data_IF_085524545090
#
_entry.id   IF_085524545090
#
_cell.length_a   1.000
_cell.length_b   1.000
_cell.length_c   1.000
_cell.angle_alpha   90.00
_cell.angle_beta   90.00
_cell.angle_gamma   90.00
#
_symmetry.space_group_name_H-M   'P 1'
#
loop_
_entity.id
_entity.type
_entity.pdbx_description
1 polymer ?
#
# COMPACT_ATOMS: atom_id res chain seq x y z
N UNK A 1 22.07 -6.48 -10.42
CA UNK A 1 21.38 -5.51 -9.31
C UNK A 1 20.01 -5.17 -9.57
N UNK A 2 18.74 -6.04 -9.07
CA UNK A 2 17.96 -5.49 -9.06
C UNK A 2 16.96 -4.55 -8.67
N UNK A 3 16.97 -3.35 -9.14
CA UNK A 3 16.35 -2.57 -8.39
C UNK A 3 14.79 -2.89 -7.84
N UNK A 4 14.57 -3.26 -6.52
CA UNK A 4 13.06 -3.23 -6.32
C UNK A 4 12.90 -2.05 -6.77
N UNK A 5 11.62 -1.86 -7.13
CA UNK A 5 11.03 -1.44 -7.36
C UNK A 5 9.87 -0.58 -6.20
N UNK A 6 10.40 0.63 -5.77
CA UNK A 6 10.47 1.26 -4.78
C UNK A 6 9.21 2.24 -5.20
N UNK A 7 8.18 1.57 -5.68
CA UNK A 7 7.07 2.57 -6.16
C UNK A 7 5.91 1.03 -6.17
N UNK A 8 4.59 1.39 -5.59
CA UNK A 8 3.45 0.67 -5.87
C UNK A 8 2.40 1.23 -6.63
N UNK A 9 1.08 0.59 -7.16
CA UNK A 9 0.13 1.26 -7.20
C UNK A 9 -0.93 0.74 -6.92
N UNK A 10 -1.99 1.69 -6.14
CA UNK A 10 -2.89 1.43 -5.58
C UNK A 10 -4.28 2.18 -5.83
N UNK A 11 -5.83 2.29 -5.32
CA UNK A 11 -6.52 3.22 -5.77
C UNK A 11 -6.59 4.26 -4.79
N UNK A 12 -6.80 5.63 -5.27
CA UNK A 12 -6.73 6.83 -4.81
C UNK A 12 -8.38 7.26 -3.74
N UNK A 13 -9.23 6.34 -4.16
CA UNK A 13 -10.30 6.47 -3.44
C UNK A 13 -11.30 5.04 -3.68
N UNK A 14 -12.39 4.99 -2.97
CA UNK A 14 -13.59 3.76 -2.86
C UNK A 14 -13.88 3.93 -4.49
N UNK A 15 -14.25 2.95 -5.42
CA UNK A 15 -14.86 2.88 -6.77
C UNK A 15 -15.62 1.90 -6.80
N UNK A 16 -16.57 1.58 -7.83
CA UNK A 16 -17.67 1.01 -7.38
C UNK A 16 -17.84 0.43 -9.11
N UNK A 17 -18.48 -0.86 -9.58
CA UNK A 17 -18.88 -1.56 -10.96
C UNK A 17 -20.03 -2.55 -10.91
N UNK A 18 -20.64 -2.35 -11.70
CA UNK A 18 -21.69 -3.72 -11.94
C UNK A 18 -21.80 -4.54 -12.86
N UNK A 19 -21.82 -5.45 -12.96
CA UNK A 19 -22.34 -6.62 -14.49
C UNK A 19 -23.40 -7.39 -14.08
N UNK A 20 -24.19 -7.98 -15.10
CA UNK A 20 -25.41 -8.46 -14.89
C UNK A 20 -25.81 -9.44 -16.33
N UNK A 21 -26.20 -10.65 -15.56
CA UNK A 21 -25.73 -11.97 -16.46
C UNK A 21 -27.13 -12.78 -16.09
N UNK A 22 -27.74 -12.70 -17.04
CA UNK A 22 -29.35 -14.06 -16.82
C UNK A 22 -30.23 -13.57 -15.42
N UNK A 23 -30.17 -12.92 -15.39
CA UNK A 23 -31.06 -11.79 -14.33
C UNK A 23 -30.26 -11.32 -12.72
N UNK A 24 -29.14 -12.49 -12.63
CA UNK A 24 -28.23 -11.92 -11.48
C UNK A 24 -27.13 -10.36 -11.72
N UNK A 25 -27.44 -10.12 -10.96
CA UNK A 25 -26.71 -8.83 -10.71
C UNK A 25 -25.32 -9.05 -9.77
N UNK A 26 -24.61 -8.47 -9.76
CA UNK A 26 -22.60 -8.71 -9.62
C UNK A 26 -22.37 -7.13 -9.05
N UNK A 27 -22.73 -6.64 -7.66
CA UNK A 27 -21.93 -5.03 -7.11
C UNK A 27 -20.63 -5.20 -6.79
N UNK A 28 -19.76 -4.68 -7.55
CA UNK A 28 -18.30 -5.01 -7.31
C UNK A 28 -17.97 -3.51 -6.31
N UNK A 29 -17.07 -3.53 -5.34
CA UNK A 29 -16.88 -2.70 -4.41
C UNK A 29 -15.52 -2.74 -4.22
N UNK A 30 -14.39 -1.61 -4.61
CA UNK A 30 -13.41 -1.53 -4.27
C UNK A 30 -12.80 -0.47 -3.69
N UNK A 31 -11.53 -1.03 -2.62
CA UNK A 31 -11.28 0.24 -1.71
C UNK A 31 -10.01 0.05 -1.66
N UNK A 32 -8.97 1.20 -1.28
CA UNK A 32 -7.61 1.08 -0.87
C UNK A 32 -7.70 0.17 0.49
N UNK A 33 -7.00 -0.14 0.89
CA UNK A 33 -6.68 -0.46 2.31
C UNK A 33 -5.09 -0.96 2.52
N UNK A 34 -4.72 -0.93 3.57
CA UNK A 34 -3.58 -0.84 3.79
C UNK A 34 -3.10 -1.90 5.21
N UNK A 35 -4.41 -2.11 5.91
CA UNK A 35 -4.04 -3.03 7.07
C UNK A 35 -5.25 -4.20 6.64
N UNK A 36 -5.23 -5.19 7.85
CA UNK A 36 -6.45 -6.19 8.17
C UNK A 36 -7.32 -5.56 8.52
N UNK A 37 -7.21 -4.89 9.50
CA UNK A 37 -8.31 -3.75 10.26
C UNK A 37 -8.88 -3.42 9.11
N UNK A 38 -8.38 -2.64 8.40
CA UNK A 38 -8.99 -1.59 7.62
C UNK A 38 -9.63 -2.58 6.10
N UNK A 39 -9.26 -3.74 5.75
CA UNK A 39 -10.08 -4.51 4.58
C UNK A 39 -11.25 -5.06 5.04
N UNK A 40 -11.31 -5.38 6.58
CA UNK A 40 -12.51 -6.08 7.14
C UNK A 40 -13.10 -5.22 7.59
N UNK A 41 -13.15 -3.86 7.88
CA UNK A 41 -14.22 -2.82 8.03
C UNK A 41 -14.73 -2.28 6.83
N UNK A 42 -14.22 -2.56 5.44
CA UNK A 42 -14.68 -2.43 4.62
C UNK A 42 -15.66 -3.50 3.87
N UNK A 43 -15.36 -5.03 4.00
CA UNK A 43 -15.84 -5.89 4.15
C UNK A 43 -17.38 -6.01 4.92
N UNK A 44 -17.88 -5.97 6.06
CA UNK A 44 -18.57 -5.54 6.81
C UNK A 44 -19.34 -4.19 6.82
N UNK A 45 -18.94 -2.87 6.06
CA UNK A 45 -19.42 -2.15 5.78
C UNK A 45 -20.45 -2.62 4.41
N UNK A 46 -20.00 -3.02 3.48
CA UNK A 46 -20.21 -3.75 2.10
C UNK A 46 -21.30 -4.82 2.79
N UNK A 47 -21.23 -5.47 3.90
CA UNK A 47 -22.33 -6.74 4.66
C UNK A 47 -23.74 -5.85 4.85
N UNK A 48 -23.20 -4.93 5.45
CA UNK A 48 -24.41 -3.75 6.20
C UNK A 48 -25.27 -3.54 5.43
N UNK A 49 -24.61 -2.86 4.26
CA UNK A 49 -25.09 -2.18 3.00
C UNK A 49 -26.34 -3.39 2.04
N UNK A 50 -25.93 -4.81 2.28
CA UNK A 50 -26.43 -5.09 1.32
C UNK A 50 -26.77 -6.89 2.12
N UNK A 51 -27.48 -6.24 3.36
CA UNK A 51 -27.66 -7.81 4.54
C UNK A 51 -28.61 -9.06 3.62
N UNK A 52 -29.38 -8.87 2.80
CA UNK A 52 -30.03 -9.39 1.80
C UNK A 52 -29.34 -10.17 1.02
N UNK A 53 -28.09 -9.56 0.57
CA UNK A 53 -27.15 -10.62 -0.40
C UNK A 53 -26.52 -12.03 0.30
N UNK A 54 -26.89 -12.96 -0.60
CA UNK A 54 -26.24 -14.59 0.45
C UNK A 54 -24.95 -14.37 0.02
N UNK A 55 -24.35 -14.13 -0.61
CA UNK A 55 -22.64 -13.72 -1.36
C UNK A 55 -21.82 -12.81 -1.15
N UNK A 56 -21.06 -12.14 -0.64
CA UNK A 56 -20.00 -11.25 -0.71
C UNK A 56 -19.02 -11.83 -0.79
N UNK A 57 -18.42 -12.14 -1.56
CA UNK A 57 -16.90 -12.65 -2.03
C UNK A 57 -15.99 -11.31 -2.19
N UNK A 58 -14.65 -11.62 -1.96
CA UNK A 58 -13.58 -10.89 -1.96
C UNK A 58 -12.39 -11.58 -2.16
N UNK A 59 -11.70 -10.52 -2.47
CA UNK A 59 -10.15 -10.67 -2.56
C UNK A 59 -9.52 -9.18 -1.92
N UNK A 60 -7.93 -9.51 -1.36
CA UNK A 60 -7.71 -8.02 -1.51
C UNK A 60 -5.60 -8.57 -1.42
N UNK A 61 -5.06 -7.77 -1.83
CA UNK A 61 -3.77 -7.71 -1.99
C UNK A 61 -3.41 -6.70 -1.41
N UNK A 62 -2.13 -6.75 -0.18
CA UNK A 62 -1.83 -5.74 0.61
C UNK A 62 0.17 -6.15 0.71
N UNK A 63 0.70 -5.06 1.56
CA UNK A 63 2.00 -4.89 1.55
C UNK A 63 2.87 -4.55 0.04
N UNK A 64 3.86 -3.50 -0.09
CA UNK A 64 4.29 -2.90 -0.70
C UNK A 64 4.80 -3.65 -1.90
N UNK A 65 5.57 -4.37 -1.66
CA UNK A 65 5.67 -5.65 -2.88
C UNK A 65 4.55 -7.05 -2.93
N UNK A 66 3.02 -6.37 -2.37
CA UNK A 66 1.79 -7.40 -2.65
C UNK A 66 1.92 -8.53 -2.40
N UNK A 67 2.99 -9.46 -1.75
CA UNK A 67 2.62 -10.36 -1.04
C UNK A 67 2.20 -11.16 -0.33
N UNK A 68 1.29 -10.10 0.71
CA UNK A 68 0.32 -10.80 1.35
C UNK A 68 -0.98 -10.50 0.44
N UNK A 69 -1.89 -12.01 0.33
CA UNK A 69 -2.78 -11.64 -0.58
C UNK A 69 -4.35 -13.04 0.24
N UNK A 70 -5.28 -12.66 -0.24
CA UNK A 70 -6.43 -13.32 0.38
C UNK A 70 -7.52 -13.62 -1.35
N UNK A 71 -7.93 -14.62 -1.24
CA UNK A 71 -9.64 -14.85 -1.73
C UNK A 71 -10.29 -15.57 -0.86
N UNK A 72 -11.86 -15.24 -1.21
CA UNK A 72 -13.04 -15.78 -1.13
C UNK A 72 -14.42 -16.25 -1.53
N UNK A 73 -14.74 -17.13 -1.57
CA UNK A 73 -15.45 -17.12 -2.47
C UNK A 73 -17.24 -16.84 -1.53
N UNK A 74 -17.36 -16.95 0.07
CA UNK A 74 -18.06 -16.39 0.22
C UNK A 74 -19.40 -17.91 0.47
N UNK A 75 -19.41 -19.19 -0.06
CA UNK A 75 -20.40 -19.19 -0.55
C UNK A 75 -20.77 -20.00 -1.41
N UNK A 76 -19.98 -19.14 -2.56
CA UNK A 76 -19.86 -20.00 -4.12
C UNK A 76 -19.40 -21.07 -4.63
N UNK A 77 -19.45 -21.50 -5.05
CA UNK A 77 -18.86 -22.98 -5.61
C UNK A 77 -17.00 -22.53 -6.03
N UNK A 78 -16.40 -23.41 -5.19
CA UNK A 78 -14.94 -22.88 -5.05
C UNK A 78 -13.91 -22.28 -6.34
N UNK A 79 -13.58 -21.21 -6.46
CA UNK A 79 -12.36 -20.61 -7.25
C UNK A 79 -13.62 -19.98 -8.02
N UNK A 80 -14.55 -19.96 -8.21
CA UNK A 80 -15.68 -19.15 -9.18
C UNK A 80 -15.73 -17.90 -8.76
N UNK A 81 -15.16 -17.40 -7.67
CA UNK A 81 -15.14 -15.51 -7.71
C UNK A 81 -14.27 -15.05 -6.88
N UNK A 82 -13.89 -15.87 -5.54
CA UNK A 82 -12.72 -14.66 -5.09
C UNK A 82 -11.24 -14.99 -5.59
N UNK A 83 -11.13 -16.12 -6.59
CA UNK A 83 -9.68 -15.97 -7.27
C UNK A 83 -9.59 -15.29 -8.77
N UNK A 84 -11.24 -14.91 -9.27
CA UNK A 84 -11.74 -14.29 -10.17
C UNK A 84 -11.15 -12.76 -10.28
N UNK A 85 -12.01 -12.29 -9.09
CA UNK A 85 -11.13 -11.04 -8.20
C UNK A 85 -9.82 -10.83 -7.97
N UNK A 86 -9.39 -11.78 -7.38
CA UNK A 86 -7.84 -11.56 -6.69
C UNK A 86 -7.38 -11.26 -8.59
N UNK A 87 -7.38 -12.09 -9.06
CA UNK A 87 -7.24 -11.98 -10.68
C UNK A 87 -6.94 -10.87 -11.43
N UNK A 88 -8.16 -10.27 -11.51
CA UNK A 88 -8.82 -8.46 -11.87
C UNK A 88 -7.44 -7.36 -10.53
N UNK A 89 -7.57 -7.53 -9.95
CA UNK A 89 -6.69 -7.30 -8.90
C UNK A 89 -4.73 -7.26 -9.40
N UNK A 90 -4.74 -8.59 -9.86
CA UNK A 90 -3.24 -9.02 -9.92
C UNK A 90 -3.47 -7.88 -11.86
N UNK A 91 -4.09 -7.95 -12.33
CA UNK A 91 -4.14 -7.71 -13.73
C UNK A 91 -3.70 -6.05 -13.71
N UNK A 92 -4.72 -5.31 -12.98
CA UNK A 92 -4.42 -4.00 -13.10
C UNK A 92 -2.95 -3.80 -12.46
N UNK A 93 -2.13 -4.81 -11.81
CA UNK A 93 -1.42 -4.42 -11.07
C UNK A 93 -1.36 -3.76 -9.61
N UNK A 94 -1.81 -3.98 -8.77
CA UNK A 94 -2.25 -3.28 -7.81
C UNK A 94 -1.97 -3.96 -6.32
N UNK A 95 -1.78 -3.28 -5.40
CA UNK A 95 -1.39 -3.90 -4.06
C UNK A 95 -2.14 -2.50 -2.87
N UNK A 96 -2.08 -3.02 -1.74
CA UNK A 96 -2.93 -2.04 -1.00
C UNK A 96 -4.78 -1.93 -1.30
N UNK A 97 -5.51 -2.74 -1.75
CA UNK A 97 -6.50 -2.64 -2.15
C UNK A 97 -7.28 -3.92 -1.44
N UNK A 98 -8.88 -3.60 -1.40
CA UNK A 98 -9.52 -5.23 -1.48
C UNK A 98 -10.69 -4.82 -2.07
N UNK A 99 -11.39 -5.86 -3.23
CA UNK A 99 -12.29 -5.75 -3.80
C UNK A 99 -14.00 -6.54 -3.25
N UNK A 100 -14.83 -6.23 -2.59
CA UNK A 100 -15.77 -7.03 -2.57
C UNK A 100 -16.88 -6.79 -3.40
N UNK A 101 -17.23 -8.45 -3.98
CA UNK A 101 -18.40 -8.18 -5.32
C UNK A 101 -19.58 -8.95 -4.48
N UNK A 102 -20.56 -8.32 -4.19
CA UNK A 102 -21.93 -8.95 -4.07
C UNK A 102 -22.77 -9.71 -5.28
N UNK A 103 -23.47 -10.64 -4.79
CA UNK A 103 -24.38 -11.67 -5.79
C UNK A 103 -25.68 -11.45 -5.08
N UNK A 104 -26.64 -10.71 -6.21
CA UNK A 104 -28.06 -10.75 -6.61
C UNK A 104 -28.64 -11.87 -7.29
N UNK A 105 -29.16 -13.18 -6.67
CA UNK A 105 -29.08 -14.33 -8.04
C UNK A 105 -30.25 -14.15 -8.92
N UNK A 106 -30.44 -14.29 -9.77
CA UNK A 106 -31.88 -13.72 -10.59
C UNK A 106 -32.46 -14.60 -11.16
N UNK A 107 -32.57 -16.15 -10.36
CA UNK A 107 -33.31 -17.00 -10.74
C UNK A 107 -33.04 -18.10 -11.68
N UNK A 108 -31.72 -17.59 -12.44
CA UNK A 108 -30.91 -18.61 -13.64
C UNK A 108 -30.12 -19.17 -12.92
N UNK A 109 -29.54 -20.29 -13.30
CA UNK A 109 -28.04 -20.97 -12.75
C UNK A 109 -26.63 -20.52 -13.85
N UNK A 110 -25.93 -19.30 -13.51
CA UNK A 110 -25.09 -19.14 -14.43
C UNK A 110 -23.62 -20.06 -14.45
N UNK A 111 -23.73 -21.28 -13.84
CA UNK A 111 -22.75 -22.80 -14.49
C UNK A 111 -21.39 -21.83 -13.46
N UNK A 112 -20.36 -22.93 -13.59
CA UNK A 112 -18.97 -22.38 -13.30
C UNK A 112 -18.45 -21.32 -13.88
N UNK A 113 -18.05 -21.49 -15.40
CA UNK A 113 -17.70 -20.29 -16.61
C UNK A 113 -18.68 -18.94 -16.31
N UNK A 114 -19.85 -18.68 -16.19
CA UNK A 114 -20.38 -18.02 -16.30
C UNK A 114 -20.61 -17.37 -14.71
N UNK A 115 -19.97 -17.97 -14.38
CA UNK A 115 -19.42 -16.87 -11.84
C UNK A 115 -18.78 -16.87 -12.75
N UNK A 116 -17.04 -17.27 -12.73
CA UNK A 116 -16.19 -16.67 -12.78
C UNK A 116 -16.28 -15.63 -13.92
N UNK A 117 -16.58 -15.39 -15.30
CA UNK A 117 -16.98 -14.50 -16.04
C UNK A 117 -17.30 -12.98 -15.18
N UNK A 118 -18.43 -13.01 -14.49
CA UNK A 118 -19.64 -12.31 -13.56
C UNK A 118 -18.41 -11.23 -12.61
N UNK A 119 -17.89 -12.32 -11.69
CA UNK A 119 -17.03 -11.87 -10.39
C UNK A 119 -15.88 -11.03 -11.66
N UNK A 120 -14.97 -11.45 -12.56
CA UNK A 120 -14.36 -10.98 -13.28
C UNK A 120 -14.70 -9.29 -13.45
N UNK A 121 -15.47 -9.52 -14.35
CA UNK A 121 -16.22 -8.60 -15.20
C UNK A 121 -16.80 -6.97 -13.99
N UNK A 122 -17.16 -7.82 -12.98
CA UNK A 122 -17.55 -6.00 -12.14
C UNK A 122 -16.67 -5.63 -11.41
N UNK A 123 -15.60 -7.08 -10.83
CA UNK A 123 -14.25 -6.49 -10.47
C UNK A 123 -13.65 -5.55 -11.30
N UNK A 124 -13.40 -5.72 -12.95
CA UNK A 124 -12.82 -4.86 -13.66
C UNK A 124 -13.34 -4.01 -13.82
N UNK A 125 -14.76 -3.74 -14.07
CA UNK A 125 -15.41 -2.15 -13.76
C UNK A 125 -15.47 -1.68 -12.80
N UNK A 126 -15.43 -1.84 -11.41
CA UNK A 126 -15.15 -1.23 -9.93
C UNK A 126 -13.92 -0.42 -10.38
N UNK A 127 -12.37 -1.70 -11.12
CA UNK A 127 -10.90 -1.08 -10.85
C UNK A 127 -11.05 0.05 -11.77
N UNK A 128 -11.35 -0.04 -13.01
CA UNK A 128 -11.37 0.57 -14.59
C UNK A 128 -11.97 2.21 -14.04
N UNK A 129 -13.17 1.91 -12.77
CA UNK A 129 -13.76 3.12 -12.52
C UNK A 129 -13.10 4.20 -11.30
N UNK A 130 -11.89 3.42 -10.51
CA UNK A 130 -11.16 4.11 -9.88
C UNK A 130 -10.36 4.69 -10.30
N UNK A 131 -9.46 5.58 -9.20
CA UNK A 131 -8.33 6.27 -9.49
C UNK A 131 -7.08 5.73 -9.39
N UNK A 132 -6.86 5.08 -10.09
CA UNK A 132 -4.83 4.49 -9.97
C UNK A 132 -4.09 5.62 -9.85
N UNK A 133 -3.48 5.59 -8.58
CA UNK A 133 -2.24 6.16 -8.07
C UNK A 133 -1.02 5.35 -7.89
N UNK A 134 -0.03 5.82 -8.55
CA UNK A 134 1.40 5.46 -8.36
C UNK A 134 1.59 5.88 -6.38
N UNK A 135 2.27 5.35 -5.61
CA UNK A 135 3.10 5.55 -4.89
C UNK A 135 4.60 5.36 -4.71
N UNK A 136 5.27 5.77 -4.10
CA UNK A 136 6.52 5.90 -3.52
C UNK A 136 6.67 5.26 -2.20
N UNK A 137 7.15 4.09 -1.85
CA UNK A 137 7.96 3.24 -0.57
C UNK A 137 8.94 4.58 -0.23
N UNK A 138 8.65 4.63 1.34
CA UNK A 138 9.32 5.22 1.95
C UNK A 138 9.67 4.79 3.06
N UNK A 139 10.84 5.18 3.46
CA UNK A 139 11.68 4.52 5.23
C UNK A 139 11.67 5.82 5.97
N UNK A 140 10.99 5.68 7.40
CA UNK A 140 11.16 6.70 8.42
C UNK A 140 12.44 6.47 9.15
N UNK A 141 13.04 7.52 8.96
CA UNK A 141 14.43 7.43 10.43
C UNK A 141 13.95 8.44 11.16
N UNK A 142 14.95 8.11 12.65
CA UNK A 142 14.63 8.74 13.50
C UNK A 142 16.52 9.35 14.05
N UNK A 143 16.65 10.89 13.65
CA UNK A 143 17.88 10.99 14.06
C UNK A 143 18.08 11.62 15.36
N UNK A 144 18.94 11.07 16.17
CA UNK A 144 18.76 11.37 17.54
C UNK A 144 20.60 11.92 17.67
N UNK A 145 20.64 13.23 17.93
CA UNK A 145 21.34 13.94 18.03
C UNK A 145 22.36 15.19 19.35
N UNK A 146 23.29 15.12 19.29
CA UNK A 146 23.62 16.42 20.19
C UNK A 146 23.17 17.25 19.76
N UNK A 147 22.68 18.68 20.11
CA UNK A 147 22.66 19.88 19.79
C UNK A 147 23.76 20.77 19.22
N UNK A 148 24.97 20.30 19.40
CA UNK A 148 26.04 20.95 19.09
C UNK A 148 26.10 20.52 16.93
N UNK A 149 25.45 19.43 17.13
CA UNK A 149 24.99 18.81 15.57
C UNK A 149 23.47 19.37 15.17
N UNK A 150 22.92 20.04 15.72
CA UNK A 150 21.97 20.92 14.98
C UNK A 150 21.59 21.62 13.88
N UNK A 151 22.78 22.93 13.89
CA UNK A 151 23.18 23.36 12.37
C UNK A 151 23.23 22.45 11.45
N UNK A 152 24.69 21.98 11.57
CA UNK A 152 25.08 20.71 10.46
C UNK A 152 23.73 19.61 10.03
N UNK A 153 22.94 18.99 11.11
CA UNK A 153 22.22 18.20 10.67
C UNK A 153 20.60 18.93 10.16
N UNK A 154 20.56 19.94 10.33
CA UNK A 154 19.30 21.12 9.81
C UNK A 154 19.96 21.54 8.49
N UNK A 155 21.10 21.66 8.15
CA UNK A 155 21.14 21.98 6.86
C UNK A 155 21.48 20.78 5.93
N UNK A 156 22.13 20.21 6.77
CA UNK A 156 22.37 18.80 5.29
C UNK A 156 20.59 17.69 4.97
N UNK A 157 19.68 17.86 6.00
CA UNK A 157 18.49 17.50 5.82
C UNK A 157 18.04 18.45 4.63
N UNK A 158 17.95 19.69 4.63
CA UNK A 158 17.43 21.12 3.77
C UNK A 158 18.29 20.30 2.47
N UNK A 159 19.84 20.24 2.29
CA UNK A 159 20.21 20.30 0.81
C UNK A 159 20.35 19.04 0.48
N UNK A 160 19.67 18.03 1.47
CA UNK A 160 19.27 17.00 0.18
C UNK A 160 17.65 16.48 0.45
N UNK A 161 16.87 17.41 0.33
CA UNK A 161 15.62 17.86 0.32
C UNK A 161 14.24 16.71 0.66
N UNK A 162 15.57 16.76 2.04
CA UNK A 162 14.67 15.55 2.67
C UNK A 162 13.12 15.88 3.40
N UNK A 163 12.29 15.06 3.27
CA UNK A 163 11.07 15.46 4.14
C UNK A 163 11.17 15.58 5.62
N UNK A 164 10.53 16.19 6.48
CA UNK A 164 11.07 16.16 8.46
C UNK A 164 9.37 15.84 8.32
N UNK A 165 9.11 14.66 8.77
CA UNK A 165 7.85 14.03 9.64
C UNK A 165 7.56 14.26 10.74
N UNK A 166 8.82 14.77 11.51
CA UNK A 166 8.61 14.88 12.97
C UNK A 166 9.68 15.30 13.78
N UNK A 167 9.52 16.27 14.41
CA UNK A 167 10.82 17.15 15.52
C UNK A 167 10.29 17.10 16.90
N UNK A 168 11.65 16.92 17.45
CA UNK A 168 11.58 16.69 19.09
C UNK A 168 13.32 17.66 19.52
N UNK A 169 12.57 19.06 20.39
CA UNK A 169 14.17 19.66 20.96
C UNK A 169 13.82 19.32 22.27
N UNK A 170 13.71 18.61 22.99
CA UNK A 170 13.60 18.60 24.63
C UNK A 170 15.18 18.07 25.00
N UNK A 171 15.22 17.23 26.22
CA UNK A 171 16.59 16.83 26.60
C UNK A 171 17.70 16.92 25.49
N UNK A 172 17.14 15.28 24.43
CA UNK A 172 17.84 15.97 23.45
C UNK A 172 17.29 15.99 22.01
N UNK A 173 18.27 16.28 20.96
CA UNK A 173 17.58 16.77 19.83
C UNK A 173 17.09 15.76 19.17
N UNK A 174 16.17 15.21 18.65
CA UNK A 174 15.31 14.56 17.44
C UNK A 174 14.79 15.37 16.45
N UNK A 175 15.26 14.26 15.03
CA UNK A 175 14.36 14.50 13.91
C UNK A 175 13.75 13.21 13.32
N UNK A 176 12.97 13.31 12.84
CA UNK A 176 12.36 11.92 11.93
C UNK A 176 12.17 12.73 10.81
N UNK A 177 12.78 11.89 9.33
CA UNK A 177 12.78 12.00 8.06
C UNK A 177 12.63 11.30 7.18
N UNK A 178 11.64 11.01 6.70
CA UNK A 178 11.25 10.32 5.56
C UNK A 178 12.30 10.36 4.14
N UNK A 179 13.04 8.91 3.47
CA UNK A 179 13.58 8.74 3.01
C UNK A 179 13.29 7.57 1.54
N UNK A 180 13.61 7.98 0.45
CA UNK A 180 12.57 7.15 -0.41
C UNK A 180 13.66 5.52 -0.44
N UNK A 181 12.94 4.21 -0.33
CA UNK A 181 13.64 3.46 -0.30
C UNK A 181 14.53 2.67 -1.12
N UNK A 182 14.36 3.36 -2.73
CA UNK A 182 15.10 2.95 -3.62
C UNK A 182 16.60 4.38 -3.41
N UNK A 183 16.45 5.18 -2.78
CA UNK A 183 17.47 6.01 -2.54
C UNK A 183 18.26 5.97 -1.15
N UNK A 184 17.85 5.27 -0.32
CA UNK A 184 17.79 5.05 1.44
C UNK A 184 19.44 4.87 1.49
N UNK A 185 20.38 4.20 1.31
CA UNK A 185 21.94 3.75 1.47
C UNK A 185 22.94 5.27 0.54
N UNK A 186 22.40 5.45 -0.85
CA UNK A 186 23.24 6.45 -0.97
C UNK A 186 22.40 7.98 -0.16
N UNK A 187 21.02 8.28 0.02
CA UNK A 187 21.27 9.58 0.74
C UNK A 187 21.31 9.83 2.58
N UNK A 188 21.18 8.03 3.14
CA UNK A 188 21.89 8.50 4.44
C UNK A 188 23.40 8.34 4.63
N UNK A 189 24.04 7.55 3.56
CA UNK A 189 25.79 8.05 3.64
C UNK A 189 25.66 9.54 3.53
N UNK A 190 24.77 10.34 2.73
CA UNK A 190 25.39 11.31 2.16
C UNK A 190 24.73 12.43 3.13
N UNK A 191 23.94 12.15 3.76
CA UNK A 191 23.29 12.43 4.88
C UNK A 191 24.49 12.62 6.16
N UNK A 192 25.13 11.46 6.58
CA UNK A 192 26.40 11.29 7.52
C UNK A 192 26.88 11.96 7.11
N UNK A 193 28.11 11.83 5.87
CA UNK A 193 28.99 12.49 5.45
C UNK A 193 29.22 14.34 5.78
N UNK A 194 27.97 14.85 5.13
CA UNK A 194 27.43 16.10 5.44
C UNK A 194 27.67 16.77 6.98
N UNK A 195 26.86 15.90 8.02
CA UNK A 195 26.69 16.03 8.84
C UNK A 195 28.38 15.99 9.70
N UNK A 196 29.04 15.46 9.57
CA UNK A 196 30.49 15.19 9.48
C UNK A 196 31.23 16.23 8.99
N UNK A 197 30.71 16.83 7.94
CA UNK A 197 31.85 18.40 7.56
C UNK A 197 32.44 17.16 6.36
N UNK A 198 32.48 16.74 5.91
CA UNK A 198 33.40 15.59 5.10
C UNK A 198 32.59 15.21 3.56
N UNK A 199 33.58 14.91 2.48
CA UNK A 199 33.12 14.47 1.20
C UNK A 199 32.57 12.70 1.61
N UNK A 200 31.60 12.27 0.65
CA UNK A 200 30.97 11.40 0.69
C UNK A 200 32.12 10.33 -0.04
N UNK A 201 32.88 10.53 -0.12
CA UNK A 201 34.80 9.75 -0.59
C UNK A 201 35.18 9.42 0.69
N UNK A 202 35.25 10.37 1.93
CA UNK A 202 35.79 10.32 2.96
C UNK A 202 35.60 9.61 3.92
N UNK A 203 34.47 9.43 3.81
CA UNK A 203 33.14 8.41 4.78
C UNK A 203 33.51 7.35 4.24
N UNK A 204 33.38 6.27 4.95
CA UNK A 204 32.79 4.87 4.71
C UNK A 204 31.25 4.88 4.74
N UNK A 205 30.56 3.90 4.22
CA UNK A 205 28.87 4.02 4.48
C UNK A 205 28.48 3.54 6.13
N UNK A 206 29.58 2.66 6.55
CA UNK A 206 29.38 1.92 8.40
C UNK A 206 29.61 3.28 9.12
N UNK A 207 30.66 3.97 8.87
CA UNK A 207 31.45 4.95 9.64
C UNK A 207 30.18 5.60 10.65
N UNK A 208 30.60 5.51 11.67
CA UNK A 208 29.69 6.21 12.85
C UNK A 208 30.02 7.92 13.04
N UNK A 209 29.68 8.70 13.04
CA UNK A 209 29.35 10.73 13.28
C UNK A 209 29.40 10.48 14.69
N UNK A 210 29.82 11.07 15.72
CA UNK A 210 30.03 11.44 16.83
C UNK A 210 29.07 12.10 17.14
N UNK A 211 28.48 11.68 18.17
CA UNK A 211 26.87 12.35 18.78
C UNK A 211 25.87 12.19 18.04
N UNK A 212 25.85 11.36 16.53
CA UNK A 212 24.34 11.25 15.66
C UNK A 212 24.73 9.74 15.82
N UNK A 213 22.90 9.04 16.00
CA UNK A 213 22.57 8.25 15.89
C UNK A 213 21.36 7.85 15.22
N UNK A 214 21.21 6.95 13.69
CA UNK A 214 20.27 6.91 12.97
C UNK A 214 19.50 5.65 13.07
N UNK A 215 18.31 5.49 13.30
CA UNK A 215 17.38 4.62 13.29
C UNK A 215 15.84 4.28 12.82
N UNK A 216 15.96 3.05 12.06
CA UNK A 216 14.77 2.60 11.25
C UNK A 216 13.68 2.77 11.91
N UNK A 217 12.66 3.31 11.95
CA UNK A 217 11.14 3.32 12.63
C UNK A 217 10.03 2.59 12.23
N UNK A 218 9.64 3.09 10.57
CA UNK A 218 8.78 2.08 9.57
C UNK A 218 9.22 2.67 8.70
N UNK A 219 8.49 1.94 7.39
CA UNK A 219 7.90 1.53 6.25
C UNK A 219 6.82 2.19 5.62
N UNK A 220 6.78 3.46 5.06
CA UNK A 220 5.15 3.98 4.27
C UNK A 220 5.03 4.17 2.68
#
# INVERSE_FOLDING_TARGET
>A
MTHETDRYRTLAGPSTGEFRDRGSKFLAYAFPAYSEEEWQERLEEVRKDHPKARHHCYAWRLGLDGNQFRANDDGEPSGTAGRPILGQIDSFGLTNVVVVVVRYFGGTLLGTSGLIQAYRESTAAALAAGEIVERTVEEVFRLNFTYALMSPVMNAVKALELEMVNQDFGEQAALEIAVRQGDRDRLLHELRARIAGKRVEELAPEDAVDGLQIEHLYTR
#
